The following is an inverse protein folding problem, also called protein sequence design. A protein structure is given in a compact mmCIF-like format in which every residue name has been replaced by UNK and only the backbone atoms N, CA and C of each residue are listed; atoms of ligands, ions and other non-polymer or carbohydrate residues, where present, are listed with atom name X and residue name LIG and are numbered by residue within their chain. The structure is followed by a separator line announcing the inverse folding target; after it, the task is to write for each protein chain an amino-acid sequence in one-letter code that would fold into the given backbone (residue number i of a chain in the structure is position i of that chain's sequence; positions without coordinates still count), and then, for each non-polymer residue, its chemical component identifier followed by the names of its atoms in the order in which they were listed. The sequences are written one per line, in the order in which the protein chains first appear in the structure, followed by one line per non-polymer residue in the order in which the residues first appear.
data_IF_758686489151
#
_entry.id   IF_758686489151
#
_cell.length_a   1.000
_cell.length_b   1.000
_cell.length_c   1.000
_cell.angle_alpha   90.00
_cell.angle_beta   90.00
_cell.angle_gamma   90.00
#
_symmetry.space_group_name_H-M   'P 1'
#
loop_
_entity.id
_entity.type
_entity.pdbx_description
1 polymer ?
2 water ?
#
# COMPACT_ATOMS: atom_id res chain seq x y z
N UNK A 2 -18.40 24.76 0.29
CA UNK A 2 -19.62 24.36 -0.44
C UNK A 2 -19.51 22.91 -0.87
N UNK A 3 -20.58 22.40 -1.45
CA UNK A 3 -20.54 21.09 -2.10
C UNK A 3 -19.77 21.23 -3.39
N UNK A 4 -19.19 20.13 -3.87
CA UNK A 4 -18.40 20.22 -5.08
C UNK A 4 -19.24 20.31 -6.38
N UNK A 5 -18.66 20.98 -7.36
CA UNK A 5 -19.15 20.98 -8.73
C UNK A 5 -18.16 20.39 -9.72
N UNK A 6 -16.87 20.60 -9.47
CA UNK A 6 -15.84 20.22 -10.42
C UNK A 6 -14.65 19.66 -9.65
N UNK A 7 -13.84 18.93 -10.38
CA UNK A 7 -12.63 18.33 -9.81
C UNK A 7 -11.58 18.13 -10.85
N UNK A 8 -10.35 17.99 -10.36
CA UNK A 8 -9.24 17.57 -11.21
C UNK A 8 -8.49 16.46 -10.48
N UNK A 9 -7.81 15.67 -11.27
CA UNK A 9 -7.08 14.53 -10.75
C UNK A 9 -5.72 14.42 -11.37
N UNK A 10 -4.71 14.23 -10.51
CA UNK A 10 -3.38 13.76 -10.91
C UNK A 10 -3.24 12.36 -10.27
N UNK A 11 -3.20 11.35 -11.12
CA UNK A 11 -3.12 9.95 -10.64
C UNK A 11 -1.83 9.38 -11.20
N UNK A 12 -1.04 8.74 -10.35
CA UNK A 12 0.30 8.34 -10.71
C UNK A 12 0.75 7.20 -9.83
N UNK A 13 1.87 6.60 -10.17
CA UNK A 13 2.41 5.49 -9.41
C UNK A 13 3.14 4.58 -10.33
N UNK A 14 2.98 3.28 -10.12
CA UNK A 14 3.63 2.30 -10.97
C UNK A 14 2.87 1.01 -10.94
N UNK A 15 2.99 0.24 -12.03
CA UNK A 15 2.48 -1.15 -12.09
C UNK A 15 3.63 -2.04 -12.53
N UNK A 16 3.88 -3.08 -11.75
CA UNK A 16 4.98 -3.99 -12.01
C UNK A 16 6.29 -3.21 -12.22
N UNK A 17 6.51 -2.20 -11.37
CA UNK A 17 7.74 -1.45 -11.38
C UNK A 17 7.85 -0.34 -12.40
N UNK A 18 6.86 -0.16 -13.27
CA UNK A 18 6.92 0.79 -14.37
C UNK A 18 5.99 1.95 -14.10
N UNK A 19 6.53 3.16 -14.11
CA UNK A 19 5.77 4.34 -13.73
C UNK A 19 4.65 4.64 -14.72
N UNK A 20 3.60 5.26 -14.20
CA UNK A 20 2.54 5.86 -15.04
C UNK A 20 2.14 7.16 -14.40
N UNK A 21 1.48 8.02 -15.21
CA UNK A 21 1.08 9.35 -14.77
C UNK A 21 -0.03 9.85 -15.67
N UNK A 22 -1.15 10.28 -15.08
CA UNK A 22 -2.26 10.87 -15.83
C UNK A 22 -2.80 12.07 -15.12
N UNK A 23 -3.39 12.97 -15.92
CA UNK A 23 -4.09 14.14 -15.39
C UNK A 23 -5.42 14.30 -16.10
N UNK A 24 -6.35 14.86 -15.38
CA UNK A 24 -7.65 15.15 -15.99
C UNK A 24 -8.55 15.93 -15.11
N UNK A 25 -9.77 16.10 -15.61
CA UNK A 25 -10.73 16.97 -14.98
C UNK A 25 -12.11 16.41 -15.16
N UNK A 26 -12.99 16.78 -14.24
CA UNK A 26 -14.32 16.25 -14.24
C UNK A 26 -15.30 17.12 -13.52
N UNK A 27 -16.50 16.58 -13.43
CA UNK A 27 -17.63 17.25 -12.81
C UNK A 27 -18.43 16.19 -12.05
N UNK A 28 -19.39 16.64 -11.27
CA UNK A 28 -20.33 15.73 -10.66
C UNK A 28 -21.48 16.45 -10.03
N UNK A 29 -22.45 15.64 -9.61
CA UNK A 29 -23.69 16.12 -9.02
C UNK A 29 -23.76 15.59 -7.58
N UNK A 30 -23.50 16.44 -6.58
CA UNK A 30 -23.44 15.99 -5.20
C UNK A 30 -24.80 15.74 -4.56
N UNK A 31 -25.88 16.02 -5.30
CA UNK A 31 -27.26 15.65 -4.96
C UNK A 31 -27.55 14.21 -5.32
N UNK A 32 -26.76 13.62 -6.21
CA UNK A 32 -27.05 12.28 -6.73
C UNK A 32 -25.90 11.30 -6.75
N UNK A 33 -24.73 11.71 -6.29
CA UNK A 33 -23.62 10.76 -6.30
C UNK A 33 -23.14 10.38 -7.67
N UNK A 34 -23.26 11.28 -8.64
CA UNK A 34 -22.78 11.01 -9.99
C UNK A 34 -21.54 11.85 -10.25
N UNK A 35 -20.64 11.29 -11.05
CA UNK A 35 -19.42 12.00 -11.45
C UNK A 35 -18.99 11.54 -12.82
N UNK A 36 -18.21 12.40 -13.47
CA UNK A 36 -17.60 12.10 -14.75
C UNK A 36 -16.20 12.68 -14.76
N UNK A 37 -15.29 11.99 -15.43
CA UNK A 37 -13.89 12.38 -15.47
C UNK A 37 -13.33 12.05 -16.82
N UNK A 38 -12.51 12.96 -17.37
CA UNK A 38 -11.70 12.71 -18.56
C UNK A 38 -10.23 12.80 -18.16
N UNK A 39 -9.45 11.79 -18.52
CA UNK A 39 -8.06 11.66 -18.14
C UNK A 39 -7.18 11.43 -19.34
N UNK A 40 -5.96 11.94 -19.29
CA UNK A 40 -5.00 11.69 -20.33
C UNK A 40 -3.67 11.34 -19.68
N UNK A 41 -2.99 10.35 -20.22
CA UNK A 41 -1.61 10.07 -19.85
C UNK A 41 -0.71 11.24 -20.19
N UNK A 42 0.23 11.51 -19.31
CA UNK A 42 1.22 12.53 -19.55
C UNK A 42 2.48 11.97 -20.21
N UNK A 43 2.50 10.67 -20.47
CA UNK A 43 3.49 10.11 -21.35
C UNK A 43 2.73 9.36 -22.45
N UNK A 44 2.93 8.08 -22.57
CA UNK A 44 2.27 7.29 -23.60
C UNK A 44 1.11 6.48 -23.05
N UNK A 45 0.56 5.56 -23.85
CA UNK A 45 -0.57 4.76 -23.35
C UNK A 45 -0.16 3.92 -22.15
N UNK A 46 -1.12 3.70 -21.28
CA UNK A 46 -0.90 2.86 -20.13
C UNK A 46 -0.47 1.48 -20.58
N UNK A 47 0.49 0.89 -19.84
CA UNK A 47 1.02 -0.45 -20.12
C UNK A 47 0.20 -1.61 -19.51
N UNK A 48 -0.92 -1.30 -18.91
CA UNK A 48 -1.76 -2.24 -18.17
C UNK A 48 -3.20 -1.89 -18.51
N UNK A 49 -4.14 -2.77 -18.16
CA UNK A 49 -5.55 -2.49 -18.45
C UNK A 49 -6.02 -1.25 -17.70
N UNK A 50 -6.63 -0.26 -18.39
CA UNK A 50 -7.12 0.91 -17.67
C UNK A 50 -8.24 0.55 -16.67
N UNK A 51 -8.89 -0.59 -16.87
CA UNK A 51 -9.87 -1.04 -15.91
C UNK A 51 -9.32 -1.20 -14.51
N UNK A 52 -8.03 -1.48 -14.38
CA UNK A 52 -7.45 -1.65 -13.04
C UNK A 52 -7.43 -0.31 -12.29
N UNK A 53 -7.50 0.83 -13.00
CA UNK A 53 -7.56 2.14 -12.34
C UNK A 53 -8.95 2.60 -11.96
N UNK A 54 -9.97 1.97 -12.56
CA UNK A 54 -11.33 2.45 -12.45
C UNK A 54 -11.73 2.68 -11.00
N UNK A 55 -11.36 1.74 -10.12
CA UNK A 55 -11.75 1.90 -8.74
C UNK A 55 -11.18 3.15 -8.03
N UNK A 56 -10.10 3.71 -8.58
CA UNK A 56 -9.36 4.85 -8.03
C UNK A 56 -9.64 6.14 -8.75
N UNK A 57 -10.58 6.10 -9.76
CA UNK A 57 -10.96 7.33 -10.52
C UNK A 57 -12.19 7.97 -9.88
N UNK A 58 -12.43 9.24 -10.15
CA UNK A 58 -13.64 9.83 -9.63
C UNK A 58 -14.27 10.85 -10.54
N UNK A 59 -14.49 4.17 -6.71
CA UNK A 59 -14.87 5.54 -6.31
C UNK A 59 -13.58 6.24 -5.86
N UNK A 60 -13.50 7.52 -6.22
CA UNK A 60 -12.34 8.40 -5.98
C UNK A 60 -12.73 9.77 -5.43
N UNK A 61 -14.01 10.30 -5.52
CA UNK A 61 -14.34 11.62 -5.04
C UNK A 61 -15.66 11.50 -4.34
N UNK A 62 -15.63 10.95 -3.13
CA UNK A 62 -16.88 10.75 -2.39
C UNK A 62 -17.46 12.02 -1.81
N UNK A 63 -16.82 13.15 -2.05
CA UNK A 63 -17.45 14.44 -1.81
C UNK A 63 -18.69 14.66 -2.67
N UNK A 64 -18.83 13.90 -3.75
CA UNK A 64 -20.08 13.94 -4.54
C UNK A 64 -21.17 13.03 -4.02
N UNK A 65 -20.89 12.22 -3.00
CA UNK A 65 -21.85 11.25 -2.47
C UNK A 65 -22.66 11.85 -1.30
N UNK A 66 -23.98 12.02 -1.47
CA UNK A 66 -24.82 12.34 -0.34
C UNK A 66 -25.19 11.07 0.41
N UNK A 67 -25.63 11.25 1.65
CA UNK A 67 -26.17 10.14 2.41
C UNK A 67 -27.69 10.21 2.37
N UNK A 68 -28.38 9.19 2.92
CA UNK A 68 -29.83 9.17 2.71
C UNK A 68 -30.59 10.33 3.33
N UNK A 69 -30.13 10.81 4.49
CA UNK A 69 -30.82 11.84 5.26
C UNK A 69 -30.06 13.17 5.39
N UNK A 70 -29.00 13.35 4.61
CA UNK A 70 -28.15 14.52 4.74
C UNK A 70 -26.81 14.31 4.10
N UNK A 71 -25.87 15.20 4.39
CA UNK A 71 -24.54 15.13 3.83
C UNK A 71 -23.85 13.85 4.27
N UNK A 72 -23.04 13.29 3.40
CA UNK A 72 -22.13 12.22 3.83
C UNK A 72 -21.05 12.80 4.70
N UNK A 73 -20.31 11.95 5.44
CA UNK A 73 -19.17 12.46 6.17
C UNK A 73 -18.13 13.14 5.26
N UNK A 74 -18.01 12.62 4.04
CA UNK A 74 -17.06 13.17 3.05
C UNK A 74 -17.45 14.60 2.71
N UNK A 75 -18.73 14.81 2.47
CA UNK A 75 -19.23 16.16 2.17
C UNK A 75 -19.06 17.09 3.36
N UNK A 76 -19.37 16.62 4.57
CA UNK A 76 -19.20 17.48 5.74
C UNK A 76 -17.76 17.91 5.93
N UNK A 77 -16.84 16.98 5.70
CA UNK A 77 -15.40 17.25 5.87
C UNK A 77 -14.85 18.23 4.82
N UNK A 78 -15.46 18.25 3.64
CA UNK A 78 -15.14 19.27 2.67
C UNK A 78 -15.71 20.63 3.05
N UNK A 79 -16.91 20.66 3.62
CA UNK A 79 -17.59 21.94 3.93
C UNK A 79 -16.79 22.83 4.87
N UNK A 80 -16.07 22.24 5.81
CA UNK A 80 -15.19 23.04 6.67
C UNK A 80 -13.71 22.90 6.32
N UNK A 81 -13.46 22.24 5.18
CA UNK A 81 -12.13 21.94 4.68
C UNK A 81 -11.24 21.14 5.64
N UNK A 82 -11.79 20.58 6.73
CA UNK A 82 -11.01 19.75 7.64
C UNK A 82 -10.54 18.47 6.95
N UNK A 83 -11.38 17.90 6.10
CA UNK A 83 -10.92 16.89 5.15
C UNK A 83 -10.73 15.50 5.75
N UNK A 84 -10.30 14.66 4.83
CA UNK A 84 -10.01 13.24 5.13
C UNK A 84 -8.98 12.74 4.13
N UNK A 85 -8.35 11.62 4.51
CA UNK A 85 -7.36 10.92 3.71
C UNK A 85 -7.88 9.52 3.44
N UNK A 86 -7.52 8.95 2.29
CA UNK A 86 -7.96 7.59 1.90
C UNK A 86 -6.73 6.71 1.73
N UNK A 87 -6.80 5.51 2.30
CA UNK A 87 -5.72 4.51 2.20
C UNK A 87 -6.40 3.19 1.83
N UNK A 88 -5.86 2.48 0.85
CA UNK A 88 -6.49 1.23 0.38
C UNK A 88 -5.47 0.15 0.11
N UNK A 89 -5.93 -1.09 0.29
CA UNK A 89 -5.17 -2.26 -0.09
C UNK A 89 -6.11 -3.25 -0.77
N UNK A 90 -5.68 -3.72 -1.94
CA UNK A 90 -6.47 -4.53 -2.87
C UNK A 90 -5.69 -5.80 -3.20
N UNK A 91 -6.25 -6.96 -2.85
CA UNK A 91 -5.58 -8.23 -3.08
C UNK A 91 -6.28 -8.98 -4.18
N UNK A 92 -5.57 -9.20 -5.30
CA UNK A 92 -6.15 -9.87 -6.45
C UNK A 92 -5.95 -11.38 -6.36
N UNK A 93 -6.81 -12.09 -7.09
CA UNK A 93 -6.86 -13.54 -6.99
C UNK A 93 -5.60 -14.23 -7.44
N UNK A 94 -4.86 -13.61 -8.37
CA UNK A 94 -3.62 -14.20 -8.91
C UNK A 94 -2.39 -13.74 -8.18
N UNK A 95 -2.56 -13.21 -6.97
CA UNK A 95 -1.48 -12.90 -6.04
C UNK A 95 -1.01 -11.48 -6.11
N UNK A 96 -1.31 -10.77 -7.20
CA UNK A 96 -0.97 -9.38 -7.36
C UNK A 96 -1.68 -8.54 -6.30
N UNK A 97 -1.14 -7.37 -6.00
CA UNK A 97 -1.85 -6.46 -5.10
C UNK A 97 -1.58 -5.02 -5.49
N UNK A 98 -2.55 -4.17 -5.15
CA UNK A 98 -2.47 -2.74 -5.36
C UNK A 98 -2.64 -2.04 -4.01
N UNK A 99 -1.86 -1.00 -3.78
CA UNK A 99 -2.06 -0.14 -2.63
C UNK A 99 -2.21 1.28 -3.13
N UNK A 100 -2.96 2.10 -2.41
CA UNK A 100 -3.19 3.46 -2.87
C UNK A 100 -3.40 4.42 -1.71
N UNK A 101 -3.07 5.68 -2.00
CA UNK A 101 -3.27 6.79 -1.07
C UNK A 101 -3.88 7.91 -1.87
N UNK A 102 -5.05 8.37 -1.45
CA UNK A 102 -5.77 9.46 -2.12
C UNK A 102 -5.76 10.66 -1.19
N UNK A 103 -5.38 11.81 -1.73
CA UNK A 103 -5.33 13.05 -0.96
C UNK A 103 -6.00 14.15 -1.77
N UNK A 104 -6.56 15.12 -1.05
CA UNK A 104 -7.36 16.19 -1.67
C UNK A 104 -6.98 17.55 -1.13
N UNK A 105 -7.14 18.55 -1.98
CA UNK A 105 -7.21 19.95 -1.53
C UNK A 105 -8.45 20.56 -2.15
N UNK A 106 -8.93 21.64 -1.54
CA UNK A 106 -10.20 22.26 -1.93
C UNK A 106 -10.02 23.75 -2.24
N UNK A 107 -10.74 24.18 -3.28
CA UNK A 107 -10.77 25.58 -3.67
C UNK A 107 -12.24 25.89 -4.00
N UNK A 108 -12.98 26.42 -3.04
CA UNK A 108 -14.41 26.63 -3.22
C UNK A 108 -15.12 25.32 -3.58
N UNK A 109 -15.84 25.30 -4.70
CA UNK A 109 -16.55 24.09 -5.15
C UNK A 109 -15.69 23.18 -6.04
N UNK A 110 -14.37 23.41 -6.08
CA UNK A 110 -13.44 22.64 -6.88
C UNK A 110 -12.53 21.77 -6.00
N UNK A 111 -12.42 20.51 -6.36
CA UNK A 111 -11.54 19.56 -5.65
C UNK A 111 -10.34 19.23 -6.51
N UNK A 112 -9.16 19.16 -5.88
CA UNK A 112 -7.95 18.66 -6.53
C UNK A 112 -7.50 17.39 -5.85
N UNK A 113 -7.43 16.32 -6.63
CA UNK A 113 -6.97 15.01 -6.12
C UNK A 113 -5.55 14.70 -6.55
N UNK A 114 -4.77 14.13 -5.63
CA UNK A 114 -3.42 13.62 -5.88
C UNK A 114 -3.45 12.19 -5.40
N UNK A 115 -3.50 11.27 -6.34
CA UNK A 115 -3.72 9.84 -6.00
C UNK A 115 -2.50 9.02 -6.44
N UNK A 116 -1.90 8.33 -5.47
CA UNK A 116 -0.76 7.47 -5.76
C UNK A 116 -1.22 6.03 -5.68
N UNK A 117 -1.04 5.30 -6.76
CA UNK A 117 -1.51 3.91 -6.91
C UNK A 117 -0.34 3.05 -7.34
N UNK A 118 0.00 2.04 -6.53
CA UNK A 118 1.13 1.16 -6.83
C UNK A 118 0.60 -0.26 -6.90
N UNK A 119 0.86 -0.95 -8.02
CA UNK A 119 0.49 -2.34 -8.22
C UNK A 119 1.71 -3.17 -8.52
N UNK A 120 1.76 -4.40 -7.98
CA UNK A 120 2.84 -5.33 -8.26
C UNK A 120 2.33 -6.74 -8.35
N UNK A 121 3.15 -7.58 -8.99
CA UNK A 121 2.88 -9.00 -9.06
C UNK A 121 1.84 -9.40 -10.10
N UNK A 122 1.47 -8.50 -11.01
CA UNK A 122 0.52 -8.87 -12.07
C UNK A 122 1.23 -9.78 -13.07
N UNK A 123 0.74 -11.01 -13.28
CA UNK A 123 1.45 -11.89 -14.22
C UNK A 123 1.47 -11.26 -15.63
N UNK A 124 2.60 -11.37 -16.34
CA UNK A 124 2.68 -10.79 -17.67
C UNK A 124 1.63 -11.35 -18.63
N UNK A 125 1.18 -12.59 -18.39
CA UNK A 125 0.14 -13.23 -19.20
C UNK A 125 -1.22 -13.19 -18.55
N UNK A 126 -1.38 -12.45 -17.43
CA UNK A 126 -2.65 -12.38 -16.75
C UNK A 126 -3.59 -11.37 -17.35
N UNK A 127 -4.80 -11.29 -16.77
CA UNK A 127 -5.84 -10.46 -17.40
C UNK A 127 -5.56 -8.97 -17.41
N UNK A 128 -4.82 -8.49 -16.40
CA UNK A 128 -4.50 -7.06 -16.33
C UNK A 128 -3.48 -6.68 -17.44
N UNK A 129 -2.46 -7.50 -17.61
CA UNK A 129 -1.39 -7.15 -18.55
C UNK A 129 -1.71 -7.57 -19.98
N UNK A 130 -2.76 -8.37 -20.20
CA UNK A 130 -3.18 -8.78 -21.53
C UNK A 130 -4.56 -8.27 -21.90
N UNK A 131 -5.00 -7.15 -21.29
CA UNK A 131 -6.24 -6.40 -21.70
C UNK A 131 -7.47 -7.31 -21.75
N UNK A 132 -7.64 -8.22 -20.77
CA UNK A 132 -8.82 -9.08 -20.78
C UNK A 132 -9.99 -8.50 -20.01
N UNK A 133 -9.77 -7.49 -19.16
CA UNK A 133 -10.86 -6.93 -18.37
C UNK A 133 -11.82 -6.19 -19.29
N UNK A 134 -13.12 -6.44 -19.15
CA UNK A 134 -14.12 -5.82 -20.00
C UNK A 134 -15.07 -4.87 -19.31
N UNK A 135 -15.24 -5.01 -17.99
CA UNK A 135 -16.09 -4.10 -17.23
C UNK A 135 -15.86 -4.39 -15.75
N UNK A 136 -16.07 -3.37 -14.93
CA UNK A 136 -16.13 -3.56 -13.48
C UNK A 136 -17.57 -3.90 -13.11
N UNK A 137 -17.79 -5.02 -12.43
CA UNK A 137 -19.14 -5.33 -11.94
C UNK A 137 -19.64 -4.23 -11.02
N UNK A 138 -20.95 -3.99 -11.10
CA UNK A 138 -21.63 -3.21 -10.09
C UNK A 138 -21.30 -3.79 -8.71
N UNK A 139 -21.18 -2.91 -7.72
CA UNK A 139 -20.76 -3.34 -6.39
C UNK A 139 -21.62 -2.75 -5.32
N UNK A 140 -21.59 -3.43 -4.18
CA UNK A 140 -22.10 -2.87 -2.94
C UNK A 140 -20.93 -2.77 -1.98
N UNK A 141 -20.61 -1.54 -1.58
CA UNK A 141 -19.53 -1.27 -0.61
C UNK A 141 -20.13 -1.18 0.78
N UNK A 142 -19.50 -1.79 1.75
CA UNK A 142 -19.92 -1.73 3.15
C UNK A 142 -19.05 -0.77 3.94
N UNK A 143 -19.69 0.12 4.68
CA UNK A 143 -18.99 1.01 5.62
C UNK A 143 -19.41 0.69 7.06
N UNK A 144 -18.39 0.56 7.91
CA UNK A 144 -18.57 0.66 9.36
C UNK A 144 -17.57 1.69 9.88
N UNK A 145 -17.80 2.16 11.12
CA UNK A 145 -17.03 3.26 11.69
C UNK A 145 -16.40 2.74 12.98
N UNK A 146 -15.17 2.24 12.93
CA UNK A 146 -14.57 1.70 14.17
C UNK A 146 -14.37 2.76 15.24
N UNK A 147 -14.24 4.02 14.83
CA UNK A 147 -14.19 5.14 15.78
C UNK A 147 -14.70 6.36 15.05
N UNK A 148 -14.80 7.48 15.75
CA UNK A 148 -15.48 8.62 15.17
C UNK A 148 -14.71 9.35 14.08
N UNK A 149 -13.45 8.96 13.84
CA UNK A 149 -12.63 9.56 12.79
C UNK A 149 -12.27 8.58 11.67
N UNK A 150 -12.84 7.38 11.67
CA UNK A 150 -12.39 6.35 10.74
C UNK A 150 -13.55 5.58 10.13
N UNK A 151 -13.57 5.50 8.79
CA UNK A 151 -14.46 4.58 8.08
C UNK A 151 -13.62 3.42 7.59
N UNK A 152 -14.08 2.21 7.86
CA UNK A 152 -13.54 0.98 7.24
C UNK A 152 -14.52 0.54 6.17
N UNK A 153 -14.05 0.53 4.92
CA UNK A 153 -14.85 0.20 3.77
C UNK A 153 -14.33 -1.11 3.16
N UNK A 154 -15.26 -2.02 2.85
CA UNK A 154 -14.90 -3.30 2.29
C UNK A 154 -15.85 -3.67 1.16
N UNK A 155 -15.31 -4.39 0.19
CA UNK A 155 -16.12 -5.12 -0.78
C UNK A 155 -15.27 -6.14 -1.51
N UNK A 156 -15.97 -7.07 -2.15
CA UNK A 156 -15.42 -8.03 -3.11
C UNK A 156 -15.59 -7.40 -4.48
N UNK A 157 -14.47 -7.10 -5.13
CA UNK A 157 -14.46 -6.40 -6.41
C UNK A 157 -14.23 -7.42 -7.52
N UNK A 158 -15.10 -7.43 -8.52
CA UNK A 158 -14.94 -8.34 -9.68
C UNK A 158 -15.07 -7.59 -10.98
N UNK A 159 -14.26 -8.02 -11.94
CA UNK A 159 -14.38 -7.60 -13.33
C UNK A 159 -14.86 -8.78 -14.17
N UNK A 160 -15.65 -8.52 -15.21
CA UNK A 160 -15.82 -9.50 -16.26
C UNK A 160 -14.56 -9.48 -17.15
N UNK A 161 -14.30 -10.62 -17.81
CA UNK A 161 -13.14 -10.75 -18.70
C UNK A 161 -13.49 -11.47 -19.99
N UNK A 162 -12.62 -11.32 -20.99
CA UNK A 162 -12.79 -11.99 -22.26
C UNK A 162 -12.66 -13.50 -22.17
N UNK A 163 -12.14 -14.03 -21.07
CA UNK A 163 -12.09 -15.48 -20.88
C UNK A 163 -13.40 -16.06 -20.39
N UNK A 164 -14.42 -15.22 -20.23
CA UNK A 164 -15.69 -15.70 -19.75
C UNK A 164 -15.67 -16.09 -18.30
N UNK A 165 -14.77 -15.50 -17.55
CA UNK A 165 -14.68 -15.68 -16.10
C UNK A 165 -14.58 -14.31 -15.50
N UNK A 166 -14.70 -14.22 -14.20
CA UNK A 166 -14.48 -12.97 -13.50
C UNK A 166 -13.09 -12.93 -12.94
N UNK A 167 -12.56 -11.72 -12.75
CA UNK A 167 -11.26 -11.51 -12.10
C UNK A 167 -11.53 -10.79 -10.79
N UNK A 168 -11.13 -11.44 -9.70
CA UNK A 168 -11.58 -11.09 -8.35
C UNK A 168 -10.51 -10.40 -7.53
N UNK A 169 -10.97 -9.59 -6.59
CA UNK A 169 -10.15 -8.81 -5.68
C UNK A 169 -10.86 -8.60 -4.35
N UNK A 170 -10.10 -8.66 -3.26
CA UNK A 170 -10.62 -8.28 -1.95
C UNK A 170 -10.12 -6.87 -1.65
N UNK A 171 -11.06 -5.94 -1.50
CA UNK A 171 -10.78 -4.51 -1.36
C UNK A 171 -10.99 -4.06 0.08
N UNK A 172 -10.01 -3.37 0.66
CA UNK A 172 -10.13 -2.80 2.01
C UNK A 172 -9.65 -1.36 1.96
N UNK A 173 -10.34 -0.49 2.70
CA UNK A 173 -10.04 0.92 2.68
C UNK A 173 -10.29 1.54 4.02
N UNK A 174 -9.42 2.48 4.43
CA UNK A 174 -9.73 3.38 5.53
C UNK A 174 -9.81 4.79 5.04
N UNK A 175 -10.84 5.49 5.52
CA UNK A 175 -10.95 6.95 5.37
C UNK A 175 -10.75 7.55 6.74
N UNK A 176 -9.73 8.41 6.85
CA UNK A 176 -9.32 8.94 8.14
C UNK A 176 -9.58 10.44 8.13
N UNK A 177 -10.45 10.86 9.06
CA UNK A 177 -10.95 12.24 9.13
C UNK A 177 -10.19 13.05 10.15
N UNK A 178 -9.93 14.32 9.82
CA UNK A 178 -9.26 15.22 10.78
C UNK A 178 -10.13 15.55 11.99
N UNK A 179 -11.44 15.66 11.77
CA UNK A 179 -12.42 15.97 12.80
C UNK A 179 -13.41 14.85 12.91
N UNK A 180 -14.01 14.62 14.10
CA UNK A 180 -14.99 13.56 14.21
C UNK A 180 -16.16 13.72 13.25
N UNK A 181 -16.66 12.58 12.78
CA UNK A 181 -17.90 12.55 12.02
C UNK A 181 -19.08 12.85 12.95
N UNK A 182 -20.14 13.40 12.36
CA UNK A 182 -21.34 13.78 13.13
C UNK A 182 -22.06 12.59 13.73
N UNK A 183 -22.74 12.82 14.83
CA UNK A 183 -23.51 11.78 15.50
C UNK A 183 -24.54 11.08 14.61
N UNK A 184 -25.21 11.83 13.72
CA UNK A 184 -26.19 11.24 12.78
C UNK A 184 -25.56 10.26 11.78
N UNK A 185 -24.27 10.42 11.51
CA UNK A 185 -23.53 9.47 10.70
C UNK A 185 -23.23 8.25 11.55
N UNK A 186 -22.66 8.43 12.71
CA UNK A 186 -22.22 7.32 13.53
C UNK A 186 -23.34 6.40 13.97
N UNK A 187 -24.54 6.95 14.11
CA UNK A 187 -25.69 6.19 14.59
C UNK A 187 -26.27 5.19 13.62
N UNK A 188 -25.88 5.25 12.35
CA UNK A 188 -26.41 4.33 11.37
C UNK A 188 -25.33 3.48 10.71
N UNK A 189 -25.22 2.24 11.18
CA UNK A 189 -24.21 1.33 10.71
C UNK A 189 -24.80 -0.05 10.61
N UNK A 190 -24.35 -0.85 9.62
CA UNK A 190 -23.49 -0.45 8.49
C UNK A 190 -24.24 0.48 7.55
N UNK A 191 -23.46 1.20 6.75
CA UNK A 191 -23.99 1.93 5.60
C UNK A 191 -23.48 1.24 4.37
N UNK A 192 -24.34 1.07 3.36
CA UNK A 192 -23.99 0.43 2.11
C UNK A 192 -24.02 1.43 0.98
N UNK A 193 -23.18 1.22 -0.04
CA UNK A 193 -23.14 2.09 -1.18
C UNK A 193 -23.21 1.25 -2.45
N UNK A 194 -24.24 1.46 -3.27
CA UNK A 194 -24.34 0.78 -4.55
C UNK A 194 -23.56 1.61 -5.57
N UNK A 195 -22.60 0.99 -6.26
CA UNK A 195 -21.72 1.67 -7.21
C UNK A 195 -21.84 1.10 -8.60
N UNK A 196 -22.05 1.98 -9.58
CA UNK A 196 -22.00 1.65 -10.98
C UNK A 196 -20.94 2.51 -11.66
N UNK A 197 -20.19 1.92 -12.58
CA UNK A 197 -19.18 2.66 -13.35
C UNK A 197 -19.27 2.31 -14.81
N UNK A 198 -18.69 3.21 -15.62
CA UNK A 198 -18.51 3.01 -17.05
C UNK A 198 -17.17 3.59 -17.44
N UNK A 199 -16.46 2.90 -18.32
CA UNK A 199 -15.22 3.38 -18.85
C UNK A 199 -15.33 3.33 -20.36
N UNK A 200 -15.02 4.46 -20.99
CA UNK A 200 -14.98 4.57 -22.45
C UNK A 200 -13.55 4.84 -22.76
N UNK A 201 -13.06 4.10 -23.72
CA UNK A 201 -11.86 4.46 -24.30
C UNK A 201 -11.73 3.72 -25.58
N UNK A 202 -11.03 4.35 -26.50
CA UNK A 202 -10.59 3.69 -27.71
C UNK A 202 -9.07 3.51 -27.72
N UNK A 203 -8.37 4.29 -26.92
CA UNK A 203 -6.97 4.04 -26.64
C UNK A 203 -6.70 4.16 -25.15
N UNK A 204 -5.56 3.61 -24.76
CA UNK A 204 -5.13 3.54 -23.36
C UNK A 204 -4.46 4.76 -22.83
N UNK A 205 -4.42 5.82 -23.61
CA UNK A 205 -3.87 7.08 -23.13
C UNK A 205 -4.95 8.07 -22.73
N UNK A 206 -6.20 7.84 -23.16
CA UNK A 206 -7.27 8.84 -23.04
C UNK A 206 -8.54 8.14 -22.56
N UNK A 207 -8.97 8.41 -21.36
CA UNK A 207 -10.05 7.68 -20.76
C UNK A 207 -11.18 8.62 -20.45
N UNK A 208 -12.41 8.13 -20.55
CA UNK A 208 -13.59 8.79 -20.04
C UNK A 208 -14.26 7.83 -19.05
N UNK A 209 -14.50 8.33 -17.86
CA UNK A 209 -15.02 7.55 -16.74
C UNK A 209 -16.31 8.21 -16.26
N UNK A 210 -17.30 7.40 -15.91
CA UNK A 210 -18.52 7.88 -15.28
C UNK A 210 -18.89 6.92 -14.16
N UNK A 211 -19.53 7.48 -13.13
CA UNK A 211 -19.98 6.68 -11.99
C UNK A 211 -21.26 7.22 -11.42
N UNK A 212 -22.00 6.32 -10.78
CA UNK A 212 -23.16 6.67 -9.98
C UNK A 212 -23.11 5.84 -8.71
N UNK A 213 -23.24 6.52 -7.58
CA UNK A 213 -23.28 5.87 -6.28
C UNK A 213 -24.56 6.24 -5.56
N UNK A 214 -25.08 5.28 -4.78
CA UNK A 214 -26.28 5.48 -4.00
C UNK A 214 -26.10 4.84 -2.63
N UNK A 215 -26.18 5.64 -1.57
CA UNK A 215 -26.09 5.12 -0.20
C UNK A 215 -27.43 4.59 0.29
N UNK A 216 -27.39 3.51 1.05
CA UNK A 216 -28.58 2.93 1.66
C UNK A 216 -28.20 2.16 2.90
N UNK A 217 -29.02 2.26 3.95
CA UNK A 217 -28.81 1.46 5.15
C UNK A 217 -29.90 0.41 5.36
N UNK A 218 -30.87 0.36 4.47
CA UNK A 218 -32.05 -0.45 4.63
C UNK A 218 -32.57 -0.72 3.24
N UNK A 219 -33.47 -1.68 3.19
CA UNK A 219 -34.22 -2.02 2.02
C UNK A 219 -35.67 -2.27 2.43
N UNK B 2 29.77 -3.28 -5.91
CA UNK B 2 30.28 -4.16 -4.85
C UNK B 2 29.13 -4.59 -3.95
N UNK B 3 29.44 -5.48 -3.01
CA UNK B 3 28.54 -5.80 -1.93
C UNK B 3 28.48 -4.61 -0.98
N UNK B 4 27.39 -4.49 -0.23
CA UNK B 4 27.30 -3.35 0.67
C UNK B 4 28.12 -3.47 1.96
N UNK B 5 28.56 -2.32 2.46
CA UNK B 5 29.14 -2.18 3.80
C UNK B 5 28.31 -1.30 4.74
N UNK B 6 27.70 -0.25 4.18
CA UNK B 6 27.02 0.75 4.95
C UNK B 6 25.73 1.16 4.26
N UNK B 7 24.84 1.74 5.04
CA UNK B 7 23.58 2.22 4.49
C UNK B 7 23.05 3.37 5.30
N UNK B 8 22.14 4.11 4.67
CA UNK B 8 21.37 5.13 5.36
C UNK B 8 19.90 4.95 4.98
N UNK B 9 19.04 5.44 5.86
CA UNK B 9 17.60 5.29 5.69
C UNK B 9 16.91 6.59 5.98
N UNK B 10 15.99 6.97 5.09
CA UNK B 10 14.97 7.95 5.35
C UNK B 10 13.63 7.18 5.29
N UNK B 11 12.98 7.06 6.42
CA UNK B 11 11.70 6.33 6.53
C UNK B 11 10.64 7.32 7.00
N UNK B 12 9.50 7.32 6.32
CA UNK B 12 8.52 8.36 6.53
C UNK B 12 7.17 7.86 6.07
N UNK B 13 6.14 8.61 6.38
CA UNK B 13 4.79 8.26 6.01
C UNK B 13 3.83 8.78 7.06
N UNK B 14 2.84 7.98 7.42
CA UNK B 14 1.85 8.38 8.42
C UNK B 14 1.24 7.16 9.07
N UNK B 15 0.80 7.32 10.31
CA UNK B 15 0.01 6.33 11.01
C UNK B 15 -1.26 6.97 11.48
N UNK B 16 -2.41 6.40 11.13
CA UNK B 16 -3.70 6.98 11.47
C UNK B 16 -3.77 8.46 11.08
N UNK B 17 -3.25 8.79 9.90
CA UNK B 17 -3.38 10.12 9.36
C UNK B 17 -2.33 11.11 9.83
N UNK B 18 -1.44 10.71 10.75
CA UNK B 18 -0.49 11.64 11.35
C UNK B 18 0.90 11.31 10.84
N UNK B 19 1.57 12.32 10.28
CA UNK B 19 2.89 12.12 9.68
C UNK B 19 3.96 11.71 10.65
N UNK B 20 4.94 10.95 10.16
CA UNK B 20 6.18 10.70 10.89
C UNK B 20 7.32 10.73 9.88
N UNK B 21 8.53 10.89 10.41
CA UNK B 21 9.72 11.03 9.59
C UNK B 21 10.94 10.71 10.44
N UNK B 22 11.79 9.81 9.96
CA UNK B 22 13.02 9.42 10.65
C UNK B 22 14.16 9.28 9.69
N UNK B 23 15.37 9.48 10.20
CA UNK B 23 16.58 9.28 9.45
C UNK B 23 17.58 8.53 10.29
N UNK B 24 18.41 7.77 9.62
CA UNK B 24 19.47 7.06 10.31
C UNK B 24 20.46 6.41 9.39
N UNK B 25 21.39 5.69 10.01
CA UNK B 25 22.48 5.06 9.29
C UNK B 25 22.91 3.78 9.97
N UNK B 26 23.51 2.93 9.18
CA UNK B 26 23.83 1.60 9.62
C UNK B 26 24.92 0.94 8.84
N UNK B 27 25.13 -0.31 9.20
CA UNK B 27 26.17 -1.16 8.63
C UNK B 27 25.64 -2.57 8.53
N UNK B 28 26.37 -3.43 7.84
CA UNK B 28 26.01 -4.82 7.80
C UNK B 28 27.10 -5.67 7.20
N UNK B 29 26.92 -6.97 7.32
CA UNK B 29 27.87 -7.95 6.82
C UNK B 29 27.15 -8.81 5.77
N UNK B 30 27.44 -8.60 4.49
CA UNK B 30 26.73 -9.28 3.41
C UNK B 30 27.14 -10.73 3.23
N UNK B 31 28.16 -11.18 3.97
CA UNK B 31 28.53 -12.60 4.04
C UNK B 31 27.66 -13.37 5.02
N UNK B 32 26.97 -12.67 5.90
CA UNK B 32 26.17 -13.32 6.94
C UNK B 32 24.75 -12.84 7.15
N UNK B 33 24.30 -11.86 6.40
CA UNK B 33 22.92 -11.41 6.56
C UNK B 33 22.67 -10.69 7.85
N UNK B 34 23.69 -9.98 8.36
CA UNK B 34 23.49 -9.22 9.58
C UNK B 34 23.52 -7.74 9.24
N UNK B 35 22.75 -6.95 9.99
CA UNK B 35 22.74 -5.51 9.82
C UNK B 35 22.37 -4.85 11.13
N UNK B 36 22.76 -3.58 11.22
CA UNK B 36 22.48 -2.74 12.36
C UNK B 36 22.14 -1.35 11.84
N UNK B 37 21.23 -0.68 12.54
CA UNK B 37 20.75 0.64 12.15
C UNK B 37 20.45 1.47 13.39
N UNK B 38 20.87 2.74 13.37
CA UNK B 38 20.47 3.71 14.38
C UNK B 38 19.66 4.77 13.69
N UNK B 39 18.49 5.08 14.27
CA UNK B 39 17.51 6.01 13.66
C UNK B 39 17.00 7.00 14.70
N UNK B 40 16.59 8.15 14.22
CA UNK B 40 15.97 9.13 15.09
C UNK B 40 14.88 9.87 14.32
N UNK B 41 13.84 10.21 15.03
CA UNK B 41 12.81 11.07 14.48
C UNK B 41 13.38 12.45 14.17
N UNK B 42 12.94 13.03 13.07
CA UNK B 42 13.32 14.36 12.71
C UNK B 42 12.32 15.42 13.21
N UNK B 43 11.30 14.99 13.95
CA UNK B 43 10.40 15.92 14.69
C UNK B 43 10.30 15.36 16.13
N UNK B 44 9.10 15.12 16.64
CA UNK B 44 8.97 14.62 17.99
C UNK B 44 8.96 13.10 18.07
N UNK B 45 8.77 12.57 19.28
CA UNK B 45 8.65 11.13 19.47
C UNK B 45 7.53 10.55 18.63
N UNK B 46 7.69 9.30 18.21
CA UNK B 46 6.64 8.62 17.47
C UNK B 46 5.42 8.48 18.35
N UNK B 47 4.23 8.70 17.77
CA UNK B 47 2.94 8.56 18.45
C UNK B 47 2.39 7.16 18.43
N UNK B 48 3.21 6.20 18.02
CA UNK B 48 2.83 4.81 17.89
C UNK B 48 4.03 3.95 18.30
N UNK B 49 3.80 2.66 18.50
CA UNK B 49 4.86 1.75 18.90
C UNK B 49 5.97 1.69 17.84
N UNK B 50 7.24 1.92 18.25
CA UNK B 50 8.32 1.81 17.28
C UNK B 50 8.44 0.39 16.69
N UNK B 51 7.97 -0.60 17.42
CA UNK B 51 7.99 -1.97 16.93
C UNK B 51 7.22 -2.16 15.64
N UNK B 52 6.22 -1.32 15.37
CA UNK B 52 5.46 -1.45 14.12
C UNK B 52 6.34 -1.15 12.91
N UNK B 53 7.45 -0.45 13.09
CA UNK B 53 8.38 -0.16 12.00
C UNK B 53 9.40 -1.23 11.74
N UNK B 54 9.59 -2.17 12.68
CA UNK B 54 10.71 -3.13 12.61
C UNK B 54 10.92 -3.85 11.28
N UNK B 55 9.85 -4.44 10.64
CA UNK B 55 10.17 -5.09 9.34
C UNK B 55 10.53 -4.17 8.22
N UNK B 56 10.26 -2.88 8.40
CA UNK B 56 10.62 -1.91 7.40
C UNK B 56 12.00 -1.32 7.62
N UNK B 57 12.61 -1.70 8.76
CA UNK B 57 13.97 -1.17 9.05
C UNK B 57 15.03 -2.11 8.49
N UNK B 58 16.19 -1.59 8.20
CA UNK B 58 17.19 -2.51 7.79
C UNK B 58 18.48 -2.04 8.36
N UNK B 59 12.75 -6.76 7.77
CA UNK B 59 13.93 -6.62 6.92
C UNK B 59 13.65 -5.53 5.90
N UNK B 60 14.68 -4.72 5.69
CA UNK B 60 14.63 -3.54 4.81
C UNK B 60 15.84 -3.45 3.89
N UNK B 61 16.99 -4.20 4.03
CA UNK B 61 18.13 -4.05 3.17
C UNK B 61 18.63 -5.43 2.86
N UNK B 62 17.90 -6.14 2.00
CA UNK B 62 18.27 -7.50 1.66
C UNK B 62 19.50 -7.61 0.77
N UNK B 63 20.10 -6.48 0.41
CA UNK B 63 21.42 -6.51 -0.19
C UNK B 63 22.47 -7.07 0.78
N UNK B 64 22.17 -7.11 2.08
CA UNK B 64 23.07 -7.78 3.03
C UNK B 64 22.83 -9.29 3.16
N UNK B 65 21.80 -9.82 2.48
CA UNK B 65 21.46 -11.24 2.56
C UNK B 65 22.15 -12.06 1.48
N UNK B 66 23.06 -12.98 1.86
CA UNK B 66 23.54 -13.95 0.88
C UNK B 66 22.58 -15.11 0.76
N UNK B 67 22.67 -15.84 -0.33
CA UNK B 67 21.96 -17.08 -0.47
C UNK B 67 22.89 -18.25 -0.14
N UNK B 68 22.35 -19.48 -0.09
CA UNK B 68 23.19 -20.53 0.48
C UNK B 68 24.42 -20.87 -0.35
N UNK B 69 24.31 -20.74 -1.68
CA UNK B 69 25.41 -21.11 -2.57
C UNK B 69 26.00 -19.96 -3.39
N UNK B 70 25.64 -18.74 -3.05
CA UNK B 70 26.12 -17.57 -3.78
C UNK B 70 25.33 -16.34 -3.43
N UNK B 71 25.46 -15.32 -4.25
CA UNK B 71 24.75 -14.06 -4.00
C UNK B 71 23.24 -14.26 -4.06
N UNK B 72 22.52 -13.53 -3.23
CA UNK B 72 21.07 -13.45 -3.38
C UNK B 72 20.74 -12.64 -4.62
N UNK B 73 19.49 -12.72 -5.10
CA UNK B 73 19.12 -11.86 -6.21
C UNK B 73 19.24 -10.35 -5.85
N UNK B 74 19.03 -10.01 -4.59
CA UNK B 74 19.16 -8.64 -4.12
C UNK B 74 20.59 -8.15 -4.29
N UNK B 75 21.54 -8.99 -3.90
CA UNK B 75 22.95 -8.66 -4.07
C UNK B 75 23.35 -8.54 -5.53
N UNK B 76 22.89 -9.45 -6.38
CA UNK B 76 23.22 -9.39 -7.80
C UNK B 76 22.71 -8.10 -8.43
N UNK B 77 21.51 -7.70 -8.04
CA UNK B 77 20.89 -6.51 -8.59
C UNK B 77 21.57 -5.22 -8.11
N UNK B 78 22.18 -5.25 -6.93
CA UNK B 78 23.05 -4.15 -6.51
C UNK B 78 24.35 -4.12 -7.29
N UNK B 79 24.92 -5.29 -7.59
CA UNK B 79 26.25 -5.35 -8.19
C UNK B 79 26.33 -4.68 -9.55
N UNK B 80 25.28 -4.76 -10.35
CA UNK B 80 25.25 -4.02 -11.60
C UNK B 80 24.36 -2.79 -11.55
N UNK B 81 23.94 -2.43 -10.34
CA UNK B 81 23.06 -1.29 -10.07
C UNK B 81 21.71 -1.31 -10.80
N UNK B 82 21.34 -2.44 -11.39
CA UNK B 82 20.02 -2.50 -12.06
C UNK B 82 18.91 -2.42 -11.03
N UNK B 83 19.11 -3.05 -9.88
CA UNK B 83 18.24 -2.82 -8.75
C UNK B 83 16.90 -3.52 -8.75
N UNK B 84 16.18 -3.23 -7.68
CA UNK B 84 14.83 -3.74 -7.47
C UNK B 84 14.07 -2.77 -6.59
N UNK B 85 12.73 -2.92 -6.63
CA UNK B 85 11.79 -2.15 -5.81
C UNK B 85 11.02 -3.09 -4.92
N UNK B 86 10.63 -2.63 -3.74
CA UNK B 86 9.86 -3.46 -2.79
C UNK B 86 8.50 -2.81 -2.57
N UNK B 87 7.45 -3.64 -2.59
CA UNK B 87 6.08 -3.19 -2.36
C UNK B 87 5.46 -4.19 -1.38
N UNK B 88 4.84 -3.72 -0.32
CA UNK B 88 4.29 -4.64 0.70
C UNK B 88 2.92 -4.19 1.19
N UNK B 89 2.15 -5.19 1.60
CA UNK B 89 0.88 -4.97 2.28
C UNK B 89 0.78 -5.88 3.46
N UNK B 90 0.36 -5.29 4.59
CA UNK B 90 0.37 -5.94 5.91
C UNK B 90 -1.01 -5.78 6.53
N UNK B 91 -1.71 -6.88 6.77
CA UNK B 91 -3.07 -6.85 7.31
C UNK B 91 -3.04 -7.34 8.73
N UNK B 92 -3.34 -6.44 9.66
CA UNK B 92 -3.34 -6.75 11.10
C UNK B 92 -4.67 -7.32 11.57
N UNK B 93 -4.61 -8.06 12.68
CA UNK B 93 -5.77 -8.79 13.19
C UNK B 93 -6.94 -7.91 13.58
N UNK B 94 -6.65 -6.67 13.96
CA UNK B 94 -7.68 -5.74 14.40
C UNK B 94 -8.18 -4.85 13.27
N UNK B 95 -7.93 -5.24 12.03
CA UNK B 95 -8.48 -4.57 10.87
C UNK B 95 -7.58 -3.53 10.27
N UNK B 96 -6.64 -3.00 11.05
CA UNK B 96 -5.66 -2.04 10.57
C UNK B 96 -4.83 -2.64 9.45
N UNK B 97 -4.26 -1.79 8.63
CA UNK B 97 -3.31 -2.26 7.63
C UNK B 97 -2.24 -1.24 7.37
N UNK B 98 -1.08 -1.75 6.96
CA UNK B 98 0.07 -0.96 6.57
C UNK B 98 0.45 -1.31 5.13
N UNK B 99 0.79 -0.28 4.34
CA UNK B 99 1.35 -0.51 3.02
C UNK B 99 2.67 0.22 2.95
N UNK B 100 3.58 -0.30 2.14
CA UNK B 100 4.91 0.31 2.09
C UNK B 100 5.53 0.12 0.74
N UNK B 101 6.40 1.08 0.41
CA UNK B 101 7.22 1.07 -0.79
C UNK B 101 8.63 1.40 -0.39
N UNK B 102 9.57 0.50 -0.71
CA UNK B 102 10.98 0.69 -0.37
C UNK B 102 11.74 0.88 -1.65
N UNK B 103 12.54 1.95 -1.70
CA UNK B 103 13.33 2.28 -2.89
C UNK B 103 14.77 2.55 -2.47
N UNK B 104 15.71 2.27 -3.36
CA UNK B 104 17.13 2.36 -3.04
C UNK B 104 17.90 3.08 -4.12
N UNK B 105 18.98 3.75 -3.72
CA UNK B 105 20.03 4.17 -4.65
C UNK B 105 21.37 3.67 -4.09
N UNK B 106 22.35 3.57 -4.96
CA UNK B 106 23.65 2.97 -4.62
C UNK B 106 24.78 3.92 -4.92
N UNK B 107 25.76 3.94 -4.02
CA UNK B 107 26.99 4.71 -4.23
C UNK B 107 28.13 3.81 -3.72
N UNK B 108 28.75 3.07 -4.63
CA UNK B 108 29.77 2.12 -4.25
C UNK B 108 29.18 1.10 -3.29
N UNK B 109 29.81 0.94 -2.13
CA UNK B 109 29.32 -0.02 -1.13
C UNK B 109 28.31 0.57 -0.14
N UNK B 110 27.78 1.75 -0.45
CA UNK B 110 26.82 2.45 0.39
C UNK B 110 25.44 2.45 -0.27
N UNK B 111 24.43 2.08 0.52
CA UNK B 111 23.03 2.07 0.07
C UNK B 111 22.27 3.21 0.72
N UNK B 112 21.44 3.91 -0.05
CA UNK B 112 20.51 4.88 0.46
C UNK B 112 19.07 4.39 0.26
N UNK B 113 18.34 4.25 1.37
CA UNK B 113 16.94 3.83 1.31
C UNK B 113 15.98 5.00 1.51
N UNK B 114 14.90 5.03 0.72
CA UNK B 114 13.79 5.97 0.87
C UNK B 114 12.55 5.09 1.01
N UNK B 115 12.02 4.99 2.22
CA UNK B 115 10.95 4.03 2.53
C UNK B 115 9.72 4.80 2.97
N UNK B 116 8.61 4.60 2.25
CA UNK B 116 7.34 5.23 2.61
C UNK B 116 6.44 4.18 3.22
N UNK B 117 5.99 4.39 4.44
CA UNK B 117 5.18 3.45 5.20
C UNK B 117 3.91 4.16 5.65
N UNK B 118 2.75 3.64 5.26
CA UNK B 118 1.48 4.25 5.63
C UNK B 118 0.64 3.21 6.36
N UNK B 119 0.20 3.55 7.57
CA UNK B 119 -0.68 2.70 8.35
C UNK B 119 -1.98 3.39 8.68
N UNK B 120 -3.08 2.67 8.66
CA UNK B 120 -4.37 3.20 9.02
C UNK B 120 -5.20 2.18 9.75
N UNK B 121 -6.20 2.70 10.48
CA UNK B 121 -7.17 1.87 11.15
C UNK B 121 -6.71 1.23 12.45
N UNK B 122 -5.59 1.71 13.00
CA UNK B 122 -5.15 1.15 14.28
C UNK B 122 -6.05 1.66 15.40
N UNK B 123 -6.65 0.77 16.19
CA UNK B 123 -7.54 1.27 17.26
C UNK B 123 -6.74 2.15 18.23
N UNK B 124 -7.33 3.28 18.68
CA UNK B 124 -6.59 4.14 19.63
C UNK B 124 -6.23 3.41 20.93
N UNK B 125 -7.02 2.41 21.32
CA UNK B 125 -6.77 1.59 22.52
C UNK B 125 -6.03 0.28 22.26
N UNK B 126 -5.59 0.08 21.03
CA UNK B 126 -4.89 -1.15 20.70
C UNK B 126 -3.40 -1.08 21.00
N UNK B 127 -2.70 -2.21 20.78
CA UNK B 127 -1.32 -2.30 21.24
C UNK B 127 -0.34 -1.45 20.46
N UNK B 128 -0.66 -1.09 19.22
CA UNK B 128 0.21 -0.21 18.46
C UNK B 128 0.15 1.22 18.99
N UNK B 129 -1.06 1.76 19.10
CA UNK B 129 -1.18 3.15 19.49
C UNK B 129 -0.92 3.38 20.99
N UNK B 130 -0.99 2.32 21.81
CA UNK B 130 -0.74 2.41 23.24
C UNK B 130 0.61 1.79 23.63
N UNK B 131 1.48 1.51 22.66
CA UNK B 131 2.86 1.11 22.95
C UNK B 131 2.95 -0.14 23.83
N UNK B 132 2.16 -1.17 23.47
CA UNK B 132 2.18 -2.42 24.20
C UNK B 132 2.92 -3.57 23.50
N UNK B 133 3.45 -3.33 22.31
CA UNK B 133 4.27 -4.37 21.64
C UNK B 133 5.59 -4.44 22.37
N UNK B 134 6.06 -5.65 22.63
CA UNK B 134 7.32 -5.84 23.34
C UNK B 134 8.46 -6.45 22.52
N UNK B 135 8.17 -7.18 21.45
CA UNK B 135 9.19 -7.76 20.59
C UNK B 135 8.52 -8.31 19.36
N UNK B 136 9.27 -8.42 18.28
CA UNK B 136 8.85 -9.13 17.09
C UNK B 136 9.30 -10.58 17.17
N UNK B 137 8.39 -11.54 17.02
CA UNK B 137 8.79 -12.93 17.02
C UNK B 137 9.73 -13.20 15.86
N UNK B 138 10.69 -14.10 16.10
CA UNK B 138 11.44 -14.68 15.00
C UNK B 138 10.50 -15.22 13.93
N UNK B 139 10.91 -15.09 12.67
CA UNK B 139 10.07 -15.40 11.51
C UNK B 139 10.77 -16.31 10.53
N UNK B 140 9.97 -17.05 9.77
CA UNK B 140 10.44 -17.68 8.55
C UNK B 140 9.66 -17.08 7.41
N UNK B 141 10.36 -16.45 6.46
CA UNK B 141 9.75 -15.85 5.28
C UNK B 141 9.86 -16.83 4.12
N UNK B 142 8.80 -16.97 3.35
CA UNK B 142 8.79 -17.81 2.16
C UNK B 142 8.90 -16.95 0.91
N UNK B 143 9.80 -17.37 0.03
CA UNK B 143 9.95 -16.76 -1.31
C UNK B 143 9.60 -17.78 -2.41
N UNK B 144 8.76 -17.35 -3.33
CA UNK B 144 8.64 -18.01 -4.62
C UNK B 144 8.80 -16.95 -5.71
N UNK B 145 9.04 -17.41 -6.92
CA UNK B 145 9.37 -16.51 -8.03
C UNK B 145 8.36 -16.75 -9.15
N UNK B 146 7.24 -15.99 -9.17
CA UNK B 146 6.22 -16.24 -10.20
C UNK B 146 6.75 -15.97 -11.61
N UNK B 147 7.75 -15.12 -11.75
CA UNK B 147 8.41 -14.93 -13.05
C UNK B 147 9.83 -14.47 -12.73
N UNK B 148 10.63 -14.31 -13.78
CA UNK B 148 12.06 -14.09 -13.61
C UNK B 148 12.44 -12.73 -13.04
N UNK B 149 11.46 -11.83 -12.90
CA UNK B 149 11.71 -10.50 -12.36
C UNK B 149 10.97 -10.22 -11.06
N UNK B 150 10.32 -11.24 -10.48
CA UNK B 150 9.46 -11.00 -9.34
C UNK B 150 9.62 -12.04 -8.25
N UNK B 151 9.83 -11.57 -7.02
CA UNK B 151 9.75 -12.42 -5.85
C UNK B 151 8.46 -12.10 -5.11
N UNK B 152 7.69 -13.12 -4.78
CA UNK B 152 6.53 -13.01 -3.88
C UNK B 152 6.96 -13.60 -2.55
N UNK B 153 6.95 -12.75 -1.51
CA UNK B 153 7.39 -13.09 -0.18
C UNK B 153 6.19 -13.04 0.75
N UNK B 154 6.03 -14.08 1.57
CA UNK B 154 4.92 -14.15 2.52
C UNK B 154 5.39 -14.62 3.88
N UNK B 155 4.73 -14.14 4.93
CA UNK B 155 4.84 -14.74 6.25
C UNK B 155 3.71 -14.25 7.14
N UNK B 156 3.52 -14.99 8.23
CA UNK B 156 2.64 -14.60 9.32
C UNK B 156 3.52 -13.94 10.36
N UNK B 157 3.26 -12.66 10.58
CA UNK B 157 4.09 -11.84 11.49
C UNK B 157 3.38 -11.67 12.84
N UNK B 158 4.08 -11.99 13.93
CA UNK B 158 3.53 -11.83 15.26
C UNK B 158 4.48 -11.09 16.18
N UNK B 159 3.89 -10.24 17.01
CA UNK B 159 4.58 -9.58 18.12
C UNK B 159 4.07 -10.13 19.43
N UNK B 160 4.95 -10.16 20.44
CA UNK B 160 4.51 -10.31 21.82
C UNK B 160 4.08 -8.94 22.34
N UNK B 161 3.20 -8.97 23.33
CA UNK B 161 2.68 -7.75 23.95
C UNK B 161 2.73 -7.82 25.46
N UNK B 162 2.54 -6.65 26.09
CA UNK B 162 2.65 -6.57 27.53
C UNK B 162 1.62 -7.40 28.27
N UNK B 163 0.45 -7.65 27.66
CA UNK B 163 -0.55 -8.49 28.37
C UNK B 163 -0.52 -9.99 28.01
N UNK B 164 0.57 -10.43 27.37
CA UNK B 164 0.77 -11.84 27.10
C UNK B 164 0.28 -12.30 25.72
N UNK B 165 -0.68 -11.60 25.15
CA UNK B 165 -1.25 -12.02 23.88
C UNK B 165 -0.29 -11.68 22.77
N UNK B 166 -0.31 -12.44 21.71
CA UNK B 166 0.41 -12.05 20.49
C UNK B 166 -0.48 -11.18 19.63
N UNK B 167 0.15 -10.30 18.85
CA UNK B 167 -0.53 -9.39 17.91
C UNK B 167 -0.12 -9.79 16.50
N UNK B 168 -1.07 -10.21 15.69
CA UNK B 168 -0.85 -10.90 14.44
C UNK B 168 -1.07 -10.04 13.21
N UNK B 169 -0.36 -10.45 12.15
CA UNK B 169 -0.42 -9.77 10.87
C UNK B 169 -0.11 -10.77 9.75
N UNK B 170 -0.80 -10.61 8.61
CA UNK B 170 -0.50 -11.33 7.40
C UNK B 170 0.26 -10.40 6.48
N UNK B 171 1.50 -10.80 6.14
CA UNK B 171 2.45 -9.97 5.40
C UNK B 171 2.62 -10.51 3.98
N UNK B 172 2.49 -9.63 2.99
CA UNK B 172 2.74 -10.00 1.58
C UNK B 172 3.62 -8.94 0.96
N UNK B 173 4.55 -9.38 0.10
CA UNK B 173 5.52 -8.47 -0.49
C UNK B 173 5.87 -8.92 -1.90
N UNK B 174 6.04 -7.96 -2.79
CA UNK B 174 6.71 -8.21 -4.06
C UNK B 174 7.98 -7.43 -4.15
N UNK B 175 9.02 -8.11 -4.62
CA UNK B 175 10.28 -7.50 -5.03
C UNK B 175 10.35 -7.58 -6.53
N UNK B 176 10.45 -6.43 -7.18
CA UNK B 176 10.38 -6.35 -8.62
C UNK B 176 11.72 -5.88 -9.15
N UNK B 177 12.32 -6.71 -9.99
CA UNK B 177 13.68 -6.50 -10.47
C UNK B 177 13.69 -5.91 -11.86
N UNK B 178 14.63 -5.00 -12.12
CA UNK B 178 14.75 -4.41 -13.46
C UNK B 178 15.26 -5.39 -14.50
N UNK B 179 16.14 -6.31 -14.08
CA UNK B 179 16.71 -7.34 -14.93
C UNK B 179 16.36 -8.70 -14.36
N UNK B 180 16.28 -9.73 -15.21
CA UNK B 180 15.97 -11.07 -14.71
C UNK B 180 16.94 -11.55 -13.64
N UNK B 181 16.38 -12.29 -12.69
CA UNK B 181 17.21 -13.01 -11.73
C UNK B 181 17.91 -14.17 -12.43
N UNK B 182 19.06 -14.56 -11.91
CA UNK B 182 19.87 -15.62 -12.52
C UNK B 182 19.17 -16.97 -12.45
N UNK B 183 19.47 -17.83 -13.42
CA UNK B 183 18.89 -19.18 -13.47
C UNK B 183 19.12 -19.96 -12.18
N UNK B 184 20.30 -19.85 -11.57
CA UNK B 184 20.57 -20.61 -10.33
C UNK B 184 19.67 -20.16 -9.16
N UNK B 185 19.19 -18.93 -9.17
CA UNK B 185 18.19 -18.48 -8.21
C UNK B 185 16.84 -19.13 -8.53
N UNK B 186 16.43 -19.04 -9.79
CA UNK B 186 15.09 -19.44 -10.18
C UNK B 186 14.87 -20.94 -10.01
N UNK B 187 15.95 -21.70 -10.11
CA UNK B 187 15.88 -23.16 -10.01
C UNK B 187 15.61 -23.73 -8.63
N UNK B 188 15.74 -22.93 -7.57
CA UNK B 188 15.56 -23.41 -6.20
C UNK B 188 14.40 -22.67 -5.52
N UNK B 189 13.23 -23.31 -5.51
CA UNK B 189 12.03 -22.75 -4.91
C UNK B 189 11.28 -23.81 -4.16
N UNK B 190 10.59 -23.46 -3.08
CA UNK B 190 10.69 -22.16 -2.39
C UNK B 190 12.06 -21.96 -1.76
N UNK B 191 12.36 -20.71 -1.45
CA UNK B 191 13.49 -20.35 -0.60
C UNK B 191 12.92 -19.76 0.68
N UNK B 192 13.46 -20.17 1.81
CA UNK B 192 13.02 -19.67 3.12
C UNK B 192 14.09 -18.81 3.74
N UNK B 193 13.67 -17.83 4.55
CA UNK B 193 14.61 -16.96 5.26
C UNK B 193 14.24 -16.90 6.72
N UNK B 194 15.14 -17.32 7.58
CA UNK B 194 14.95 -17.18 9.02
C UNK B 194 15.37 -15.79 9.44
N UNK B 195 14.50 -15.05 10.10
CA UNK B 195 14.77 -13.66 10.50
C UNK B 195 14.68 -13.50 12.01
N UNK B 196 15.71 -12.90 12.59
CA UNK B 196 15.75 -12.49 13.98
C UNK B 196 15.99 -10.98 14.00
N UNK B 197 15.29 -10.28 14.88
CA UNK B 197 15.48 -8.85 15.08
C UNK B 197 15.60 -8.53 16.56
N UNK B 198 16.16 -7.35 16.81
CA UNK B 198 16.19 -6.74 18.14
C UNK B 198 15.99 -5.25 17.96
N UNK B 199 15.22 -4.66 18.86
CA UNK B 199 15.04 -3.21 18.89
C UNK B 199 15.28 -2.72 20.30
N UNK B 200 16.07 -1.66 20.42
CA UNK B 200 16.24 -0.90 21.66
C UNK B 200 15.77 0.52 21.38
N UNK B 201 15.01 1.09 22.33
CA UNK B 201 14.63 2.50 22.32
C UNK B 201 14.33 2.90 23.79
N UNK B 202 14.92 3.98 24.28
CA UNK B 202 14.62 4.45 25.68
C UNK B 202 13.47 5.47 25.71
N UNK B 203 13.23 6.06 24.54
CA UNK B 203 12.16 7.01 24.29
C UNK B 203 11.61 6.55 22.93
N UNK B 204 10.48 7.13 22.51
CA UNK B 204 9.91 6.87 21.17
C UNK B 204 10.56 7.70 20.06
N UNK B 205 11.74 8.27 20.30
CA UNK B 205 12.38 9.18 19.35
C UNK B 205 13.67 8.65 18.68
N UNK B 206 14.43 7.82 19.41
CA UNK B 206 15.71 7.27 18.94
C UNK B 206 15.68 5.75 19.10
N UNK B 207 16.08 5.06 18.04
CA UNK B 207 16.02 3.58 17.98
C UNK B 207 17.37 2.97 17.59
N UNK B 208 17.69 1.79 18.14
CA UNK B 208 18.79 0.95 17.66
C UNK B 208 18.22 -0.41 17.26
N UNK B 209 18.43 -0.78 16.02
CA UNK B 209 17.87 -1.99 15.42
C UNK B 209 19.00 -2.91 14.98
N UNK B 210 18.83 -4.21 15.19
CA UNK B 210 19.76 -5.23 14.68
C UNK B 210 18.96 -6.38 14.11
N UNK B 211 19.51 -7.02 13.09
CA UNK B 211 18.87 -8.16 12.46
C UNK B 211 19.90 -9.17 12.03
N UNK B 212 19.45 -10.42 11.97
CA UNK B 212 20.22 -11.50 11.38
C UNK B 212 19.24 -12.32 10.54
N UNK B 213 19.59 -12.57 9.29
CA UNK B 213 18.81 -13.37 8.37
C UNK B 213 19.66 -14.52 7.83
N UNK B 214 19.02 -15.67 7.63
CA UNK B 214 19.67 -16.87 7.10
C UNK B 214 18.77 -17.54 6.09
N UNK B 215 19.20 -17.60 4.83
CA UNK B 215 18.46 -18.29 3.79
C UNK B 215 18.66 -19.80 3.85
N UNK B 216 17.61 -20.57 3.58
CA UNK B 216 17.70 -22.01 3.50
C UNK B 216 16.61 -22.54 2.63
N UNK B 217 16.92 -23.56 1.84
CA UNK B 217 15.92 -24.24 1.01
C UNK B 217 15.66 -25.68 1.44
N UNK B 218 16.37 -26.13 2.48
CA UNK B 218 16.34 -27.51 2.90
C UNK B 218 16.69 -27.50 4.39
N UNK B 219 16.44 -28.64 5.01
CA UNK B 219 16.88 -28.93 6.35
C UNK B 219 17.30 -30.39 6.41
#
# INVERSE_FOLDING_TARGET
MPLPKTHELHIFGSFNGVKFDMVGEGTGNPNEGSEELKLKSTNGPLKFSPYILVPHLGYGFNQYLPFPDGMSPFQAAMQDESGYQVHRTLQYEDGAFVTANLRYTYEGSHIKGEFQVIGTGFPPDGPVMTNKLTALDWSVVKFVYPNDKTILSTFDKTYTTTDGKRYQCTFRENNTFAKPMAADILQKQPMFIFHKTELQHSNNAELTFKEKQTAFSDMKSGGSHHHHHH
MPLPKTHELHIFGSFNGVKFDMVGEGTGNPNEGSEELKLKSTNGPLKFSPYILVPHLGYGFNQYLPFPDGMSPFQAAMQDESGYQVHRTLQYEDGAFVTANLRYTYEGSHIKGEFQVIGTGFPPDGPVMTNKLTALDWSVVKFVYPNDKTILSTFDKTYTTTDGKRYQCTFRENNTFAKPMAADILQKQPMFIFHKTELQHSNNAELTFKEKQTAFSDMKSGGSHHHHHH
#
